data_IF_150611618723
#
_entry.id   IF_150611618723
#
_cell.length_a   1.000
_cell.length_b   1.000
_cell.length_c   1.000
_cell.angle_alpha   90.00
_cell.angle_beta   90.00
_cell.angle_gamma   90.00
#
_symmetry.space_group_name_H-M   'P 1'
#
loop_
_entity.id
_entity.type
_entity.pdbx_description
1 polymer ?
#
# COMPACT_ATOMS: atom_id res chain seq x y z
N UNK A 1 1.10 -39.92 -10.86
CA UNK A 1 2.22 -39.17 -10.09
C UNK A 1 2.26 -38.00 -11.34
N UNK A 2 2.85 -37.25 -10.68
CA UNK A 2 3.58 -35.97 -11.47
C UNK A 2 4.84 -36.42 -11.96
N UNK A 3 5.63 -36.55 -13.08
CA UNK A 3 7.20 -37.35 -13.51
C UNK A 3 6.96 -37.99 -12.67
N UNK A 4 5.97 -39.47 -13.17
CA UNK A 4 6.46 -41.07 -12.89
C UNK A 4 7.87 -41.04 -12.85
N UNK A 5 8.01 -42.24 -11.82
CA UNK A 5 9.09 -42.82 -11.93
C UNK A 5 9.62 -42.97 -13.43
N UNK A 6 9.11 -42.86 -14.62
CA UNK A 6 9.67 -43.24 -15.67
C UNK A 6 10.21 -42.10 -16.89
N UNK A 7 10.29 -40.70 -15.99
CA UNK A 7 11.20 -39.99 -16.78
C UNK A 7 12.78 -39.86 -15.84
N UNK A 8 13.90 -39.85 -16.74
CA UNK A 8 15.05 -40.06 -16.64
C UNK A 8 15.86 -38.73 -17.14
N UNK A 9 16.42 -37.82 -16.39
CA UNK A 9 17.69 -36.58 -17.10
C UNK A 9 16.55 -35.66 -17.72
N UNK A 10 15.47 -35.43 -16.96
CA UNK A 10 14.86 -33.94 -17.55
C UNK A 10 15.68 -32.80 -18.23
N UNK A 11 16.13 -32.50 -19.16
CA UNK A 11 16.65 -31.18 -19.25
C UNK A 11 16.00 -30.21 -20.56
N UNK A 12 16.70 -29.07 -20.31
CA UNK A 12 16.62 -27.92 -20.64
C UNK A 12 17.11 -27.67 -22.39
N UNK A 13 17.13 -27.70 -23.18
CA UNK A 13 17.69 -27.75 -24.30
C UNK A 13 16.94 -26.07 -25.10
N UNK A 14 17.91 -25.07 -25.11
CA UNK A 14 16.81 -23.45 -25.42
C UNK A 14 15.13 -23.71 -24.92
N UNK A 15 14.68 -23.60 -25.79
CA UNK A 15 13.28 -23.88 -25.62
C UNK A 15 12.69 -24.78 -25.68
N UNK A 16 13.36 -25.76 -25.61
CA UNK A 16 12.62 -27.61 -25.49
C UNK A 16 13.48 -28.44 -24.19
N UNK A 17 11.76 -28.53 -23.82
CA UNK A 17 11.36 -29.52 -22.87
C UNK A 17 12.07 -31.10 -23.12
N UNK A 18 13.57 -32.02 -23.20
CA UNK A 18 13.75 -32.74 -23.43
C UNK A 18 14.23 -34.04 -22.17
N UNK A 19 13.46 -35.02 -22.56
CA UNK A 19 13.46 -35.98 -21.32
C UNK A 19 14.21 -37.64 -21.82
N UNK A 20 14.78 -38.13 -21.22
CA UNK A 20 14.84 -39.65 -21.54
C UNK A 20 13.87 -40.41 -21.49
N UNK A 21 13.03 -41.57 -22.05
CA UNK A 21 11.86 -42.17 -21.96
C UNK A 21 12.71 -43.61 -22.21
N UNK A 22 12.28 -44.41 -21.19
CA UNK A 22 12.66 -46.23 -21.51
C UNK A 22 12.36 -46.49 -22.50
N UNK A 23 13.89 -46.86 -23.69
CA UNK A 23 13.98 -47.71 -24.96
C UNK A 23 13.41 -46.99 -26.49
N UNK A 24 12.99 -45.76 -25.65
CA UNK A 24 12.55 -44.64 -26.83
C UNK A 24 13.53 -43.49 -27.29
N UNK A 25 13.54 -42.81 -28.33
CA UNK A 25 14.13 -41.51 -28.81
C UNK A 25 13.86 -40.30 -27.73
N UNK A 26 14.53 -39.80 -27.15
CA UNK A 26 14.47 -38.42 -26.19
C UNK A 26 12.90 -37.61 -26.53
N UNK A 27 11.99 -37.53 -26.07
CA UNK A 27 10.84 -37.29 -26.09
C UNK A 27 11.38 -35.71 -26.30
N UNK A 28 10.94 -34.76 -27.03
CA UNK A 28 11.05 -33.23 -27.11
C UNK A 28 9.65 -32.62 -27.04
N UNK A 29 9.47 -31.63 -25.79
CA UNK A 29 8.04 -30.34 -26.05
C UNK A 29 8.69 -29.44 -25.70
N UNK A 30 8.22 -28.51 -26.75
CA UNK A 30 8.62 -27.03 -26.97
C UNK A 30 7.56 -26.12 -25.59
N UNK A 31 8.28 -25.52 -25.23
CA UNK A 31 7.67 -24.91 -23.43
C UNK A 31 7.07 -23.50 -24.03
N UNK A 32 7.51 -23.03 -25.14
CA UNK A 32 6.80 -21.72 -25.57
C UNK A 32 5.31 -21.69 -26.27
N UNK A 33 4.88 -23.01 -26.85
CA UNK A 33 3.53 -23.34 -27.22
C UNK A 33 2.79 -23.90 -25.92
N UNK A 34 2.95 -23.69 -24.82
CA UNK A 34 1.95 -24.30 -23.33
C UNK A 34 2.34 -23.08 -22.17
N UNK A 35 4.04 -22.61 -22.40
CA UNK A 35 3.83 -21.37 -21.33
C UNK A 35 4.25 -19.89 -21.82
N UNK A 36 3.58 -19.34 -20.32
CA UNK A 36 3.75 -17.96 -20.67
C UNK A 36 4.36 -17.29 -19.41
N UNK A 37 4.20 -15.69 -19.46
CA UNK A 37 4.71 -15.04 -18.03
C UNK A 37 3.52 -14.05 -17.73
N UNK A 38 2.41 -14.15 -17.00
CA UNK A 38 1.69 -13.11 -16.49
C UNK A 38 1.79 -12.69 -14.90
N UNK A 39 2.18 -11.50 -14.71
CA UNK A 39 2.40 -10.70 -13.20
C UNK A 39 3.36 -11.71 -12.18
N UNK A 40 4.53 -11.47 -13.43
CA UNK A 40 5.86 -11.73 -13.14
C UNK A 40 6.03 -13.54 -12.02
N UNK A 41 4.71 -14.34 -12.69
CA UNK A 41 4.69 -15.86 -12.64
C UNK A 41 4.25 -16.70 -13.95
N UNK A 42 4.87 -17.84 -13.79
CA UNK A 42 4.60 -19.15 -15.26
C UNK A 42 2.77 -19.03 -14.74
N UNK A 43 2.77 -18.58 -16.48
CA UNK A 43 1.24 -19.13 -16.89
C UNK A 43 0.74 -20.25 -17.97
N UNK A 44 0.20 -21.40 -17.47
CA UNK A 44 -0.26 -22.25 -18.39
C UNK A 44 -1.22 -22.06 -19.31
N UNK A 45 -0.70 -22.48 -20.83
CA UNK A 45 -1.69 -22.07 -21.45
C UNK A 45 -1.07 -20.38 -22.25
N UNK A 46 -0.58 -20.07 -21.66
CA UNK A 46 0.63 -19.15 -22.41
C UNK A 46 1.09 -19.10 -23.69
N UNK A 47 1.98 -18.62 -24.05
CA UNK A 47 2.90 -18.71 -25.04
C UNK A 47 4.02 -18.20 -25.21
N UNK A 48 5.51 -18.25 -25.86
CA UNK A 48 6.65 -17.35 -25.87
C UNK A 48 7.15 -17.14 -24.84
N UNK A 49 7.54 -17.63 -24.01
CA UNK A 49 7.71 -17.73 -22.08
C UNK A 49 9.50 -17.34 -22.81
N UNK A 50 10.31 -17.87 -23.59
CA UNK A 50 11.40 -17.61 -23.55
C UNK A 50 11.52 -16.65 -24.33
N UNK A 51 10.57 -16.35 -25.11
CA UNK A 51 11.41 -15.23 -26.54
C UNK A 51 11.01 -14.12 -26.25
N UNK A 52 10.07 -13.86 -25.02
CA UNK A 52 9.71 -12.43 -24.15
C UNK A 52 10.63 -11.74 -23.54
N UNK A 53 11.38 -11.03 -23.95
CA UNK A 53 12.44 -10.08 -23.08
C UNK A 53 11.71 -10.25 -21.60
N UNK A 54 11.07 -10.56 -21.14
CA UNK A 54 10.08 -10.64 -19.62
C UNK A 54 10.86 -11.96 -19.22
N UNK A 55 11.40 -12.41 -19.53
CA UNK A 55 12.04 -13.85 -18.93
C UNK A 55 13.64 -14.06 -19.35
N UNK A 56 14.06 -14.42 -17.59
CA UNK A 56 15.59 -14.98 -17.90
C UNK A 56 16.29 -15.83 -16.93
N UNK A 57 17.46 -16.74 -17.27
CA UNK A 57 18.03 -17.41 -15.94
C UNK A 57 17.41 -18.25 -15.99
N UNK A 58 16.79 -19.27 -16.83
CA UNK A 58 16.08 -20.53 -16.93
C UNK A 58 16.80 -21.70 -16.24
N UNK A 59 16.64 -22.40 -15.42
CA UNK A 59 17.38 -23.63 -14.90
C UNK A 59 15.76 -24.37 -14.66
N UNK A 60 16.14 -25.62 -14.40
CA UNK A 60 15.19 -27.07 -14.71
C UNK A 60 15.92 -28.13 -13.44
N UNK A 61 15.00 -28.18 -12.33
CA UNK A 61 15.64 -29.02 -11.56
C UNK A 61 14.78 -30.11 -11.60
N UNK A 62 14.62 -31.17 -12.26
CA UNK A 62 13.89 -32.45 -12.06
C UNK A 62 12.86 -31.87 -12.75
N UNK A 63 11.49 -31.80 -12.03
CA UNK A 63 10.41 -31.08 -12.93
C UNK A 63 10.11 -29.85 -12.60
N UNK A 64 11.28 -28.84 -11.54
CA UNK A 64 10.87 -27.55 -11.51
C UNK A 64 11.84 -27.16 -12.31
N UNK A 65 10.93 -26.27 -13.18
CA UNK A 65 11.67 -25.08 -13.61
C UNK A 65 11.54 -23.40 -13.24
N UNK A 66 12.65 -23.25 -12.87
CA UNK A 66 12.41 -21.71 -12.70
C UNK A 66 13.49 -20.55 -13.26
N UNK A 67 12.92 -19.68 -13.00
CA UNK A 67 13.43 -18.24 -13.53
C UNK A 67 13.46 -17.19 -13.20
N UNK A 68 14.43 -15.79 -13.89
CA UNK A 68 13.48 -14.44 -13.47
C UNK A 68 12.46 -14.17 -14.24
N UNK A 69 11.60 -13.84 -13.90
CA UNK A 69 10.79 -13.02 -14.84
C UNK A 69 9.67 -11.62 -14.58
N UNK A 70 9.58 -10.78 -15.53
CA UNK A 70 9.73 -9.21 -15.24
C UNK A 70 7.70 -8.69 -14.91
N UNK A 71 7.99 -8.30 -13.99
CA UNK A 71 6.48 -7.58 -13.89
C UNK A 71 6.80 -6.30 -13.02
N UNK A 72 5.96 -5.02 -13.46
CA UNK A 72 6.04 -3.50 -13.35
C UNK A 72 7.26 -3.35 -13.06
N UNK A 73 8.13 -3.71 -13.98
CA UNK A 73 9.89 -2.99 -14.00
C UNK A 73 11.15 -4.07 -13.44
N UNK A 74 10.47 -4.73 -12.32
CA UNK A 74 10.99 -5.79 -11.59
C UNK A 74 11.15 -6.95 -11.89
N UNK A 75 11.88 -8.05 -11.48
CA UNK A 75 12.63 -8.79 -11.70
C UNK A 75 11.94 -9.95 -10.62
N UNK A 76 11.13 -10.97 -10.97
CA UNK A 76 10.86 -11.72 -9.67
C UNK A 76 11.33 -13.16 -9.88
N UNK A 77 11.79 -14.15 -8.91
CA UNK A 77 11.88 -15.67 -8.66
C UNK A 77 10.46 -16.45 -9.18
N UNK A 78 10.44 -16.93 -10.06
CA UNK A 78 8.89 -17.73 -10.69
C UNK A 78 9.34 -19.14 -10.22
N UNK A 79 8.78 -20.15 -9.93
CA UNK A 79 8.68 -21.78 -9.77
C UNK A 79 7.88 -22.20 -10.47
N UNK A 80 7.75 -23.08 -11.18
CA UNK A 80 6.89 -23.90 -11.59
C UNK A 80 7.18 -25.42 -11.78
N UNK A 81 6.17 -25.96 -11.45
CA UNK A 81 6.53 -27.44 -11.57
C UNK A 81 5.68 -28.40 -13.08
N UNK A 82 6.89 -28.49 -13.25
CA UNK A 82 6.37 -28.76 -15.31
C UNK A 82 5.32 -29.98 -15.14
N UNK A 83 4.97 -30.95 -14.33
CA UNK A 83 4.24 -32.45 -14.45
C UNK A 83 2.99 -32.02 -13.91
N UNK A 84 2.44 -30.71 -13.27
CA UNK A 84 1.52 -30.91 -13.30
C UNK A 84 0.05 -30.65 -14.71
N UNK A 85 1.56 -30.12 -15.33
CA UNK A 85 -0.13 -30.33 -16.70
C UNK A 85 0.56 -30.58 -17.99
N UNK A 86 2.10 -31.09 -17.69
CA UNK A 86 2.42 -31.97 -18.91
C UNK A 86 2.63 -33.32 -18.51
N UNK A 87 2.47 -34.45 -19.57
CA UNK A 87 2.53 -35.82 -19.73
C UNK A 87 3.20 -36.50 -20.40
N UNK A 88 2.84 -37.72 -20.66
CA UNK A 88 2.77 -38.47 -22.13
C UNK A 88 1.71 -39.25 -22.46
N UNK A 89 1.48 -38.88 -23.63
CA UNK A 89 0.48 -39.55 -24.04
C UNK A 89 0.65 -39.89 -25.70
N UNK A 90 0.58 -41.31 -25.82
CA UNK A 90 1.34 -42.04 -26.82
C UNK A 90 2.70 -41.80 -27.73
N UNK A 91 3.71 -41.91 -26.73
CA UNK A 91 4.87 -41.91 -26.96
C UNK A 91 5.25 -40.29 -27.17
N UNK A 92 4.61 -39.36 -26.82
CA UNK A 92 4.93 -37.97 -26.70
C UNK A 92 4.81 -37.16 -25.72
N UNK A 93 5.78 -36.11 -25.11
CA UNK A 93 5.23 -35.27 -24.10
C UNK A 93 4.13 -34.08 -24.63
N UNK A 94 2.74 -34.02 -24.15
CA UNK A 94 1.76 -33.48 -24.17
C UNK A 94 1.60 -32.39 -23.47
N UNK A 95 1.38 -31.28 -23.46
CA UNK A 95 0.77 -30.02 -22.32
C UNK A 95 -0.88 -30.56 -22.66
N UNK A 96 -1.15 -30.79 -21.27
CA UNK A 96 -2.94 -31.20 -20.92
C UNK A 96 -3.40 -29.76 -20.12
N UNK A 97 -4.40 -29.33 -20.71
CA UNK A 97 -5.25 -28.06 -19.50
C UNK A 97 -6.32 -29.07 -19.30
N UNK A 98 -6.44 -29.30 -17.76
CA UNK A 98 -6.72 -30.40 -17.11
C UNK A 98 -8.20 -29.59 -16.77
N UNK A 99 -8.69 -28.40 -17.29
CA UNK A 99 -9.96 -27.71 -16.98
C UNK A 99 -10.96 -28.33 -18.34
N UNK A 100 -10.60 -29.78 -19.41
CA UNK A 100 -11.66 -29.45 -20.29
C UNK A 100 -11.76 -30.79 -20.93
N UNK A 101 -10.72 -31.69 -20.63
CA UNK A 101 -10.92 -33.59 -20.93
C UNK A 101 -11.75 -34.52 -19.93
N UNK A 102 -13.20 -33.99 -19.57
CA UNK A 102 -13.78 -35.01 -18.87
C UNK A 102 -15.04 -35.59 -19.54
N UNK A 103 -14.88 -36.72 -19.99
CA UNK A 103 -16.05 -37.43 -21.13
C UNK A 103 -17.38 -37.05 -19.80
N UNK A 104 -18.68 -36.46 -20.56
CA UNK A 104 -19.72 -36.10 -19.96
C UNK A 104 -20.27 -37.67 -19.62
N UNK A 105 -20.43 -38.38 -18.73
CA UNK A 105 -21.92 -39.12 -18.04
C UNK A 105 -23.17 -38.11 -17.90
N UNK A 106 -24.33 -38.76 -18.23
CA UNK A 106 -25.68 -38.08 -18.38
C UNK A 106 -26.10 -37.65 -16.31
N UNK A 107 -26.20 -36.41 -16.27
CA UNK A 107 -26.36 -35.92 -15.03
C UNK A 107 -27.58 -36.32 -14.31
N UNK A 108 -27.93 -36.93 -13.63
CA UNK A 108 -29.05 -37.50 -12.76
C UNK A 108 -30.14 -36.55 -12.89
N UNK A 109 -31.34 -36.80 -12.70
CA UNK A 109 -32.80 -36.13 -13.08
C UNK A 109 -32.89 -35.34 -11.74
N UNK A 110 -32.75 -34.37 -11.71
CA UNK A 110 -32.91 -32.85 -10.54
C UNK A 110 -34.53 -32.41 -11.10
N UNK A 111 -35.42 -32.36 -10.26
CA UNK A 111 -36.72 -31.06 -10.38
C UNK A 111 -35.84 -30.23 -11.33
N UNK A 112 -36.87 -29.78 -12.54
CA UNK A 112 -36.74 -29.17 -13.22
C UNK A 112 -37.25 -27.31 -13.43
N UNK A 113 -38.17 -27.30 -11.92
CA UNK A 113 -38.54 -25.93 -11.97
C UNK A 113 -38.33 -24.71 -11.77
N UNK A 114 -37.42 -24.74 -10.72
CA UNK A 114 -36.55 -23.93 -9.76
C UNK A 114 -35.63 -23.14 -10.72
N UNK A 115 -34.72 -23.56 -11.51
CA UNK A 115 -33.77 -23.01 -12.21
C UNK A 115 -33.78 -23.02 -13.73
N UNK A 116 -35.20 -22.96 -14.27
CA UNK A 116 -35.59 -22.50 -15.70
C UNK A 116 -35.47 -21.01 -15.77
N UNK A 117 -35.74 -20.09 -14.98
CA UNK A 117 -35.67 -18.45 -14.79
C UNK A 117 -34.37 -17.67 -14.98
N UNK A 118 -33.64 -18.85 -14.28
CA UNK A 118 -31.85 -18.36 -14.53
C UNK A 118 -31.09 -18.84 -15.72
N UNK A 119 -31.70 -19.65 -16.73
CA UNK A 119 -30.80 -20.08 -17.75
C UNK A 119 -30.88 -19.28 -18.92
N UNK A 120 -32.48 -18.45 -18.60
CA UNK A 120 -32.29 -17.38 -19.75
C UNK A 120 -31.38 -15.73 -20.16
N UNK A 121 -30.64 -15.49 -18.65
CA UNK A 121 -29.60 -15.22 -18.85
C UNK A 121 -28.30 -15.78 -18.93
N UNK A 122 -27.97 -16.29 -19.32
CA UNK A 122 -26.74 -16.81 -20.04
C UNK A 122 -26.07 -16.71 -21.30
N UNK A 123 -26.62 -15.70 -21.97
CA UNK A 123 -26.26 -14.80 -23.37
C UNK A 123 -26.03 -13.63 -23.42
N UNK A 124 -24.33 -13.93 -23.01
CA UNK A 124 -23.38 -12.83 -23.27
C UNK A 124 -22.36 -12.80 -22.04
N UNK A 125 -21.03 -12.80 -22.32
CA UNK A 125 -19.88 -12.85 -21.91
C UNK A 125 -19.52 -12.08 -20.67
N UNK A 126 -20.25 -12.22 -19.82
CA UNK A 126 -20.21 -11.48 -18.39
C UNK A 126 -19.01 -12.07 -17.76
N UNK A 127 -18.62 -11.17 -16.71
CA UNK A 127 -17.46 -11.35 -15.77
C UNK A 127 -17.58 -11.87 -14.24
N UNK A 128 -17.15 -13.02 -13.75
CA UNK A 128 -17.44 -13.06 -12.96
C UNK A 128 -18.22 -12.45 -11.86
N UNK A 129 -17.91 -11.28 -11.53
CA UNK A 129 -18.31 -10.18 -10.46
C UNK A 129 -19.80 -10.09 -11.11
N UNK A 130 -20.37 -9.55 -12.17
CA UNK A 130 -21.26 -9.81 -13.17
C UNK A 130 -22.24 -10.84 -12.89
N UNK A 131 -22.08 -11.63 -13.08
CA UNK A 131 -22.85 -12.93 -12.26
C UNK A 131 -22.92 -13.28 -11.22
N UNK A 132 -22.38 -12.51 -9.99
CA UNK A 132 -22.47 -13.22 -8.76
C UNK A 132 -23.74 -11.64 -8.45
N UNK A 133 -23.21 -10.42 -9.01
CA UNK A 133 -24.04 -9.41 -8.88
C UNK A 133 -25.79 -9.83 -9.11
N UNK A 134 -25.64 -10.60 -10.70
CA UNK A 134 -27.22 -10.90 -11.15
C UNK A 134 -27.70 -11.91 -10.03
N UNK A 135 -26.86 -13.02 -9.29
CA UNK A 135 -27.44 -13.68 -8.71
C UNK A 135 -27.91 -13.17 -7.08
N UNK A 136 -27.56 -12.06 -6.89
CA UNK A 136 -27.57 -11.82 -5.39
C UNK A 136 -28.98 -10.82 -5.62
N UNK A 137 -28.85 -10.12 -6.68
CA UNK A 137 -30.73 -9.62 -7.19
C UNK A 137 -31.40 -10.55 -7.25
N UNK A 138 -31.09 -11.76 -7.94
CA UNK A 138 -32.37 -12.28 -8.02
C UNK A 138 -32.89 -13.30 -6.46
N UNK A 139 -31.94 -13.23 -5.69
CA UNK A 139 -32.32 -13.99 -4.50
C UNK A 139 -32.58 -12.91 -3.47
N UNK A 140 -32.23 -11.58 -3.54
CA UNK A 140 -32.63 -10.86 -2.39
C UNK A 140 -33.24 -9.78 -3.40
N UNK A 141 -34.71 -10.09 -3.76
CA UNK A 141 -35.85 -9.08 -4.31
C UNK A 141 -35.42 -7.20 -4.13
N UNK A 142 -35.33 -6.71 -4.64
CA UNK A 142 -35.06 -5.05 -4.33
C UNK A 142 -36.23 -4.57 -3.14
N UNK A 143 -37.61 -4.89 -3.47
CA UNK A 143 -38.72 -4.73 -2.76
C UNK A 143 -38.64 -5.50 -1.44
N UNK A 144 -37.79 -6.68 -1.00
CA UNK A 144 -37.55 -6.95 0.29
C UNK A 144 -36.02 -6.53 1.06
N UNK A 145 -35.39 -5.80 0.30
CA UNK A 145 -34.31 -5.33 0.66
C UNK A 145 -34.87 -3.81 1.60
N UNK A 146 -34.51 -3.93 2.81
CA UNK A 146 -34.22 -2.54 3.48
C UNK A 146 -33.00 -2.47 4.47
N UNK A 147 -32.71 -0.58 4.65
CA UNK A 147 -31.71 -0.32 5.60
C UNK A 147 -32.50 0.58 7.06
N UNK A 148 -31.90 0.17 7.92
CA UNK A 148 -32.33 0.23 9.28
C UNK A 148 -31.38 0.86 10.45
N UNK A 149 -31.01 2.01 9.99
CA UNK A 149 -29.54 2.58 10.32
C UNK A 149 -28.48 2.07 9.89
N UNK A 150 -27.45 0.76 10.73
CA UNK A 150 -26.64 0.69 9.99
C UNK A 150 -27.20 -1.24 9.56
N UNK A 151 -28.54 -1.84 9.40
CA UNK A 151 -28.66 -3.04 9.35
C UNK A 151 -29.49 -3.06 7.92
N UNK A 152 -28.85 -3.62 7.70
CA UNK A 152 -29.15 -4.06 5.95
C UNK A 152 -30.48 -5.37 6.07
N UNK A 153 -31.40 -4.91 6.44
CA UNK A 153 -32.90 -6.23 6.29
C UNK A 153 -33.25 -7.22 4.84
N UNK A 154 -33.06 -8.13 4.79
CA UNK A 154 -33.32 -8.43 3.71
C UNK A 154 -34.50 -9.88 3.99
N UNK A 155 -35.32 -10.16 2.74
CA UNK A 155 -36.06 -11.73 2.56
C UNK A 155 -35.03 -12.18 1.42
N UNK A 156 -34.37 -12.91 1.60
CA UNK A 156 -33.29 -14.06 1.06
C UNK A 156 -34.18 -14.86 0.69
N UNK A 157 -33.97 -15.94 -0.69
CA UNK A 157 -34.80 -16.88 -1.06
C UNK A 157 -34.02 -17.74 -0.73
N UNK A 158 -34.08 -19.31 -0.25
CA UNK A 158 -33.93 -20.08 0.16
C UNK A 158 -33.71 -21.27 -0.85
N UNK A 159 -33.19 -22.14 -0.92
CA UNK A 159 -32.91 -23.25 -1.73
C UNK A 159 -34.39 -24.28 -2.14
N UNK A 160 -34.92 -24.31 -0.73
CA UNK A 160 -36.40 -24.86 -1.45
C UNK A 160 -37.49 -23.86 -2.02
N UNK A 161 -36.90 -22.69 -2.35
CA UNK A 161 -37.79 -21.84 -2.83
C UNK A 161 -38.84 -20.88 -1.69
N UNK A 162 -38.82 -20.80 -0.58
CA UNK A 162 -39.35 -20.26 0.24
C UNK A 162 -38.06 -19.03 1.20
N UNK A 163 -38.89 -17.84 1.52
CA UNK A 163 -37.64 -16.83 1.47
C UNK A 163 -37.46 -16.83 3.14
N UNK A 164 -36.50 -16.44 3.86
CA UNK A 164 -36.10 -16.41 4.88
C UNK A 164 -35.46 -14.81 5.23
N UNK A 165 -36.34 -14.76 6.67
CA UNK A 165 -35.32 -12.83 6.71
C UNK A 165 -34.03 -13.22 7.50
N UNK A 166 -33.37 -12.50 6.89
CA UNK A 166 -31.82 -12.38 7.29
C UNK A 166 -31.53 -10.84 7.30
N UNK A 167 -30.77 -10.27 8.58
CA UNK A 167 -30.07 -9.26 8.56
C UNK A 167 -29.04 -8.71 8.97
N UNK A 168 -27.83 -7.74 8.40
CA UNK A 168 -26.66 -7.72 8.52
C UNK A 168 -25.93 -6.45 8.51
N UNK A 169 -24.72 -6.15 9.35
CA UNK A 169 -24.48 -4.86 10.19
C UNK A 169 -23.51 -4.30 8.74
N UNK A 170 -24.14 -3.65 8.01
CA UNK A 170 -23.11 -2.69 7.10
C UNK A 170 -21.98 -2.00 7.77
N UNK A 171 -22.21 -1.53 8.89
CA UNK A 171 -20.93 -0.81 10.03
C UNK A 171 -19.85 -1.64 10.25
N UNK A 172 -19.73 -2.92 10.09
CA UNK A 172 -18.91 -3.85 10.45
C UNK A 172 -18.19 -4.08 8.83
N UNK A 173 -18.63 -4.12 8.00
CA UNK A 173 -17.86 -4.16 6.65
C UNK A 173 -17.38 -2.70 5.79
N UNK A 174 -18.44 -2.02 6.07
CA UNK A 174 -18.21 -0.28 5.17
C UNK A 174 -17.58 0.49 6.35
N UNK A 175 -16.47 1.18 5.75
CA UNK A 175 -16.32 2.68 6.47
C UNK A 175 -15.80 3.92 5.52
N UNK A 176 -15.83 4.71 5.64
CA UNK A 176 -14.91 6.01 4.92
C UNK A 176 -13.42 6.22 4.55
N UNK A 177 -13.21 6.82 3.55
CA UNK A 177 -12.33 7.45 3.32
C UNK A 177 -12.03 8.41 2.45
N UNK A 178 -11.49 9.52 2.33
CA UNK A 178 -11.67 10.56 1.99
C UNK A 178 -13.21 11.18 1.51
N UNK A 179 -13.85 11.00 2.54
CA UNK A 179 -15.49 11.30 1.98
C UNK A 179 -16.29 10.33 0.91
N UNK A 180 -15.67 9.24 1.16
CA UNK A 180 -15.68 7.91 -0.44
C UNK A 180 -16.40 6.84 1.26
N UNK A 181 -17.93 6.00 0.53
CA UNK A 181 -17.59 4.55 1.12
C UNK A 181 -16.82 3.76 0.76
N UNK A 182 -16.30 3.09 1.34
CA UNK A 182 -15.54 1.68 1.05
C UNK A 182 -15.49 0.41 1.57
N UNK A 183 -15.74 -0.49 1.26
CA UNK A 183 -15.93 -1.77 1.64
C UNK A 183 -14.95 -2.38 2.29
N UNK A 184 -14.50 -3.17 3.22
CA UNK A 184 -13.59 -3.86 3.77
C UNK A 184 -13.35 -2.56 5.02
N UNK A 185 -13.50 -2.04 5.40
CA UNK A 185 -13.84 -1.09 6.63
C UNK A 185 -14.21 -1.13 7.57
N UNK A 186 -14.56 -0.26 8.42
CA UNK A 186 -15.76 -0.22 9.45
C UNK A 186 -15.88 1.09 10.26
N UNK A 187 -17.25 0.84 10.67
CA UNK A 187 -17.57 2.27 11.15
C UNK A 187 -18.19 3.41 10.29
N UNK A 188 -18.66 3.49 9.02
CA UNK A 188 -19.19 4.35 7.94
C UNK A 188 -20.18 5.63 8.87
N UNK A 189 -21.26 5.06 9.50
CA UNK A 189 -22.32 5.54 10.09
C UNK A 189 -22.12 6.42 10.72
N UNK A 190 -20.72 6.40 11.51
CA UNK A 190 -20.37 7.99 12.75
C UNK A 190 -19.67 8.71 11.66
N UNK A 191 -19.66 8.63 10.60
CA UNK A 191 -18.86 9.74 9.10
C UNK A 191 -19.83 9.75 8.29
N UNK A 192 -20.82 9.41 7.88
CA UNK A 192 -22.14 9.87 7.27
C UNK A 192 -23.20 10.01 7.46
N UNK A 193 -24.01 11.27 6.82
CA UNK A 193 -24.98 11.93 7.13
C UNK A 193 -26.29 11.50 5.80
N UNK A 194 -27.16 11.40 6.16
CA UNK A 194 -28.32 11.12 5.19
C UNK A 194 -28.01 9.87 4.33
N UNK A 195 -27.85 8.22 5.33
CA UNK A 195 -27.39 7.14 4.99
C UNK A 195 -28.79 6.95 4.09
N UNK A 196 -28.95 6.19 2.59
CA UNK A 196 -30.11 5.90 2.04
C UNK A 196 -29.83 4.79 1.28
N UNK A 197 -30.72 3.80 0.98
CA UNK A 197 -30.52 2.74 -0.17
C UNK A 197 -31.36 2.82 -1.12
N UNK A 198 -30.58 3.01 -2.59
CA UNK A 198 -31.11 3.30 -3.95
C UNK A 198 -31.22 1.87 -4.44
N UNK A 199 -32.08 1.24 -4.55
CA UNK A 199 -32.01 -0.12 -5.03
C UNK A 199 -31.05 -1.11 -4.04
N UNK A 200 -30.07 -1.67 -5.07
CA UNK A 200 -29.01 -2.19 -4.14
C UNK A 200 -27.33 -1.11 -3.82
N UNK A 201 -27.80 -0.01 -3.95
CA UNK A 201 -26.92 1.17 -3.61
C UNK A 201 -27.36 1.69 -2.33
N UNK A 202 -26.09 1.72 -1.98
CA UNK A 202 -26.16 2.63 -0.19
C UNK A 202 -25.16 3.94 -0.73
N UNK A 203 -26.51 4.73 -0.40
CA UNK A 203 -26.10 6.28 -0.68
C UNK A 203 -26.06 6.66 0.60
N UNK A 204 -24.86 7.35 0.67
CA UNK A 204 -24.33 8.36 2.05
C UNK A 204 -23.53 9.90 1.24
N UNK A 205 -23.88 10.87 2.50
CA UNK A 205 -22.86 12.07 2.44
C UNK A 205 -22.19 11.60 3.37
N UNK A 206 -20.69 11.89 3.49
CA UNK A 206 -20.00 11.67 4.37
C UNK A 206 -18.71 12.65 4.56
N UNK A 207 -18.14 12.58 5.41
CA UNK A 207 -17.06 13.89 5.68
C UNK A 207 -16.00 13.22 5.23
N UNK A 208 -15.37 14.46 4.52
CA UNK A 208 -14.35 14.32 4.05
C UNK A 208 -12.50 14.93 5.20
N UNK A 209 -11.70 14.61 4.86
CA UNK A 209 -10.45 15.17 5.93
C UNK A 209 -10.59 17.01 5.74
N UNK A 210 -11.18 17.42 5.18
CA UNK A 210 -11.44 19.13 4.77
C UNK A 210 -13.19 19.00 5.85
N UNK A 211 -13.38 17.67 6.52
CA UNK A 211 -14.69 17.94 6.77
C UNK A 211 -15.33 18.54 6.21
N UNK A 212 -15.62 18.69 4.32
CA UNK A 212 -16.97 18.61 4.02
C UNK A 212 -17.88 17.52 3.59
N UNK A 213 -19.04 17.62 3.61
CA UNK A 213 -19.66 16.85 3.08
C UNK A 213 -19.99 16.14 1.55
N UNK A 214 -19.44 15.03 1.46
CA UNK A 214 -19.18 14.55 -0.06
C UNK A 214 -20.31 13.33 -0.21
N UNK A 215 -21.40 13.70 -1.34
CA UNK A 215 -22.03 12.55 -1.66
C UNK A 215 -21.16 11.04 -2.28
N UNK A 216 -21.53 9.96 -1.56
CA UNK A 216 -20.71 8.83 -1.90
C UNK A 216 -21.77 7.61 -1.92
N UNK A 217 -21.57 6.77 -2.87
CA UNK A 217 -22.50 5.81 -3.66
C UNK A 217 -21.25 4.22 -3.55
N UNK A 218 -22.50 3.18 -2.68
CA UNK A 218 -21.68 2.37 -2.92
C UNK A 218 -22.58 0.85 -3.33
N UNK A 219 -22.27 0.28 -4.49
CA UNK A 219 -23.11 -0.85 -5.17
C UNK A 219 -22.80 -2.34 -4.00
N UNK A 220 -23.83 -2.62 -2.96
CA UNK A 220 -23.90 -3.36 -2.52
C UNK A 220 -23.62 -5.17 -2.93
N UNK A 221 -24.36 -5.30 -4.14
CA UNK A 221 -24.75 -6.72 -4.61
C UNK A 221 -23.23 -7.09 -4.99
N UNK A 222 -22.08 -5.87 -5.28
CA UNK A 222 -20.68 -6.48 -5.24
C UNK A 222 -20.27 -7.43 -4.21
N UNK A 223 -20.30 -7.52 -3.23
CA UNK A 223 -20.00 -7.80 -2.07
C UNK A 223 -21.04 -8.48 -0.84
N UNK A 224 -22.25 -8.43 -1.51
CA UNK A 224 -23.03 -9.46 -0.83
C UNK A 224 -23.35 -10.66 -1.65
N UNK A 225 -23.88 -11.67 -1.16
CA UNK A 225 -24.46 -13.10 -1.16
C UNK A 225 -25.54 -13.45 -0.46
N UNK A 226 -26.59 -14.28 -1.07
CA UNK A 226 -27.44 -14.87 -0.15
C UNK A 226 -27.15 -16.17 -0.40
N UNK A 227 -26.71 -17.03 1.19
CA UNK A 227 -26.46 -18.58 1.25
C UNK A 227 -27.79 -18.99 1.96
N UNK A 228 -28.20 -19.73 1.12
CA UNK A 228 -29.87 -20.58 1.47
C UNK A 228 -30.84 -19.58 2.80
N UNK A 229 -30.82 -18.39 2.40
CA UNK A 229 -31.94 -17.53 2.72
C UNK A 229 -31.09 -16.52 4.35
N UNK A 230 -29.59 -16.67 4.23
CA UNK A 230 -28.84 -16.07 5.11
C UNK A 230 -27.77 -14.89 4.27
N UNK A 231 -28.61 -14.02 4.66
CA UNK A 231 -27.24 -12.59 4.12
C UNK A 231 -26.34 -13.14 4.36
N UNK A 232 -25.08 -12.57 3.81
CA UNK A 232 -23.42 -12.64 4.31
C UNK A 232 -22.90 -12.00 3.00
N UNK A 233 -21.64 -11.94 3.89
CA UNK A 233 -20.60 -10.95 2.64
C UNK A 233 -19.94 -11.96 1.81
N UNK A 234 -19.93 -11.92 0.28
CA UNK A 234 -19.59 -12.88 -0.78
C UNK A 234 -17.94 -13.14 -0.52
N UNK A 235 -17.66 -14.29 0.34
CA UNK A 235 -16.52 -14.78 -0.12
C UNK A 235 -16.01 -14.76 -1.26
N UNK A 236 -15.04 -14.03 -1.70
CA UNK A 236 -13.95 -14.08 -2.85
C UNK A 236 -12.90 -15.55 -2.31
N UNK A 237 -13.70 -16.65 -2.78
CA UNK A 237 -12.86 -18.06 -3.19
C UNK A 237 -12.62 -17.77 -4.24
N UNK A 238 -10.82 -17.02 -4.12
CA UNK A 238 -9.83 -17.59 -4.22
C UNK A 238 -9.88 -19.24 -4.62
N UNK A 239 -10.37 -19.57 -5.66
CA UNK A 239 -10.58 -20.90 -5.87
C UNK A 239 -9.68 -21.86 -4.93
N UNK A 240 -10.30 -22.52 -3.94
CA UNK A 240 -9.96 -23.52 -3.30
C UNK A 240 -10.46 -24.93 -3.55
N UNK A 241 -9.26 -25.05 -4.63
CA UNK A 241 -9.97 -26.86 -5.28
C UNK A 241 -10.13 -27.90 -4.57
N UNK A 242 -9.40 -26.97 -3.42
CA UNK A 242 -9.42 -28.55 -1.99
C UNK A 242 -10.46 -28.77 -1.38
N UNK A 243 -11.49 -27.78 -1.53
CA UNK A 243 -12.94 -28.41 -0.79
C UNK A 243 -14.06 -29.14 -1.59
N UNK A 244 -13.56 -28.54 -2.73
CA UNK A 244 -15.04 -29.70 -4.15
C UNK A 244 -13.73 -31.26 -3.89
N UNK A 245 -12.47 -31.06 -3.88
CA UNK A 245 -11.67 -32.73 -3.93
C UNK A 245 -12.50 -33.52 -2.58
N UNK A 246 -12.35 -32.80 -1.41
CA UNK A 246 -12.67 -33.72 -0.68
C UNK A 246 -14.58 -34.25 -0.19
N UNK A 247 -15.20 -33.94 -1.33
CA UNK A 247 -15.80 -34.24 -0.89
C UNK A 247 -16.18 -35.58 -2.37
N UNK A 248 -15.25 -35.15 -3.45
CA UNK A 248 -15.23 -36.07 -4.08
C UNK A 248 -14.73 -37.35 -4.23
N UNK A 249 -14.08 -37.61 -2.85
CA UNK A 249 -13.32 -39.14 -2.79
C UNK A 249 -14.14 -39.85 -2.35
N UNK A 250 -15.21 -40.14 -1.77
CA UNK A 250 -15.55 -40.99 -0.92
C UNK A 250 -16.58 -41.95 -1.99
N UNK A 251 -15.51 -43.06 -2.70
CA UNK A 251 -15.22 -43.74 -3.28
C UNK A 251 -16.10 -45.25 -2.76
N UNK A 252 -16.30 -45.17 -1.62
CA UNK A 252 -17.01 -46.50 -1.02
C UNK A 252 -18.64 -46.99 -1.16
N UNK A 253 -19.80 -46.43 -1.72
CA UNK A 253 -20.83 -46.80 -2.02
C UNK A 253 -21.39 -47.39 -3.20
N UNK A 254 -20.49 -48.45 -3.62
CA UNK A 254 -21.20 -49.47 -4.30
C UNK A 254 -20.90 -51.06 -4.07
N UNK A 255 -21.87 -51.53 -3.57
CA UNK A 255 -22.17 -53.14 -3.14
C UNK A 255 -23.31 -53.59 -4.45
N UNK A 256 -22.47 -54.15 -5.12
CA UNK A 256 -23.66 -55.01 -6.04
C UNK A 256 -23.82 -56.08 -5.53
N UNK A 257 -25.38 -56.74 -5.61
CA UNK A 257 -25.64 -57.49 -5.07
C UNK A 257 -25.62 -58.61 -6.54
N UNK A 258 -25.16 -59.66 -6.49
CA UNK A 258 -25.06 -60.45 -7.88
C UNK A 258 -25.95 -61.47 -7.86
N UNK A 259 -27.17 -61.73 -8.41
CA UNK A 259 -28.49 -62.91 -8.31
C UNK A 259 -28.67 -63.15 -9.79
N UNK A 260 -28.53 -64.53 -9.72
CA UNK A 260 -29.25 -65.53 -10.93
C UNK A 260 -29.00 -66.79 -10.90
N UNK A 261 -29.50 -67.59 -11.66
CA UNK A 261 -30.39 -68.04 -11.17
C UNK A 261 -30.94 -69.41 -10.77
N UNK A 262 -31.92 -69.80 -10.28
CA UNK A 262 -32.73 -71.55 -9.87
C UNK A 262 -32.07 -71.74 -8.51
N UNK A 263 -32.59 -71.50 -7.77
CA UNK A 263 -32.41 -72.61 -6.21
C UNK A 263 -34.09 -72.54 -5.52
N UNK A 264 -34.94 -72.54 -6.77
CA UNK A 264 -36.35 -72.58 -5.65
C UNK A 264 -36.49 -73.81 -4.97
N UNK A 265 -36.09 -74.82 -5.33
CA UNK A 265 -35.71 -76.24 -4.74
C UNK A 265 -35.23 -76.30 -3.23
N UNK A 266 -34.02 -75.41 -3.10
CA UNK A 266 -32.69 -75.11 -2.06
C UNK A 266 -33.82 -74.72 -0.85
N UNK A 267 -34.61 -73.44 -1.33
CA UNK A 267 -34.91 -72.40 -0.15
C UNK A 267 -36.31 -72.99 0.69
N UNK A 268 -36.63 -74.09 0.52
CA UNK A 268 -38.02 -74.83 1.17
C UNK A 268 -37.44 -75.55 2.41
N UNK A 269 -35.64 -76.48 2.32
CA UNK A 269 -35.37 -76.60 3.42
C UNK A 269 -35.01 -76.01 5.05
N UNK A 270 -36.11 -76.30 6.48
CA UNK A 270 -35.99 -76.01 7.00
C UNK A 270 -34.61 -75.77 8.19
N UNK A 271 -34.02 -76.68 7.79
CA UNK A 271 -32.74 -76.79 8.28
C UNK A 271 -31.35 -75.68 7.51
N UNK A 272 -32.11 -75.56 6.20
CA UNK A 272 -31.06 -74.69 5.40
C UNK A 272 -31.64 -73.19 5.65
N UNK A 273 -32.96 -72.97 5.77
CA UNK A 273 -33.30 -71.78 5.88
C UNK A 273 -32.41 -71.06 7.54
N UNK A 274 -32.51 -72.28 8.61
CA UNK A 274 -31.88 -72.23 10.13
C UNK A 274 -30.64 -71.96 9.62
N UNK A 275 -29.96 -72.47 8.97
CA UNK A 275 -28.51 -72.24 8.81
C UNK A 275 -27.83 -70.95 8.04
N UNK A 276 -28.66 -70.66 7.15
CA UNK A 276 -28.58 -69.55 6.18
C UNK A 276 -28.74 -68.23 7.25
N UNK A 277 -30.45 -68.28 7.99
CA UNK A 277 -30.69 -66.89 8.51
C UNK A 277 -29.61 -66.67 9.84
N UNK A 278 -28.83 -68.20 10.41
CA UNK A 278 -28.00 -67.99 11.54
C UNK A 278 -26.62 -67.72 10.56
N UNK A 279 -26.25 -68.00 9.89
CA UNK A 279 -24.83 -67.38 8.86
C UNK A 279 -25.16 -65.97 8.68
N UNK A 280 -26.46 -65.33 7.97
CA UNK A 280 -26.48 -64.12 7.89
C UNK A 280 -26.58 -63.30 9.34
N UNK A 281 -26.82 -63.64 10.25
CA UNK A 281 -27.23 -62.89 11.33
C UNK A 281 -25.97 -62.93 12.02
N UNK A 282 -25.58 -64.18 11.77
CA UNK A 282 -23.33 -64.15 12.33
C UNK A 282 -22.61 -62.94 11.81
N UNK A 283 -22.90 -63.26 9.91
CA UNK A 283 -22.04 -61.89 9.56
C UNK A 283 -22.79 -60.48 9.36
N UNK A 284 -24.29 -60.39 9.55
CA UNK A 284 -24.30 -59.29 9.93
C UNK A 284 -23.64 -58.65 11.11
N UNK A 285 -23.90 -59.03 12.23
CA UNK A 285 -23.21 -58.79 13.45
C UNK A 285 -21.86 -58.79 13.44
N UNK A 286 -20.99 -59.51 12.72
CA UNK A 286 -19.36 -59.77 12.66
C UNK A 286 -19.38 -58.12 11.79
N UNK A 287 -19.65 -57.81 10.72
CA UNK A 287 -19.68 -57.09 9.87
C UNK A 287 -19.70 -55.62 10.43
N UNK A 288 -21.29 -55.81 11.00
CA UNK A 288 -21.72 -54.53 12.17
C UNK A 288 -20.51 -53.66 13.12
N UNK A 289 -19.94 -55.17 13.76
CA UNK A 289 -18.79 -54.99 15.06
C UNK A 289 -17.33 -54.32 14.24
N UNK A 290 -17.47 -55.07 13.48
CA UNK A 290 -15.68 -54.86 12.29
C UNK A 290 -15.89 -53.42 11.78
N UNK A 291 -17.37 -52.85 11.00
CA UNK A 291 -17.35 -51.60 10.01
C UNK A 291 -17.69 -50.55 11.44
N UNK A 292 -18.21 -50.96 12.59
CA UNK A 292 -18.51 -49.77 13.32
C UNK A 292 -16.92 -49.36 14.18
N UNK A 293 -16.71 -50.08 14.42
CA UNK A 293 -14.71 -50.46 15.12
C UNK A 293 -13.60 -49.62 13.95
N UNK A 294 -13.61 -50.25 13.48
CA UNK A 294 -12.99 -49.41 12.05
C UNK A 294 -13.01 -48.23 11.88
N UNK A 295 -14.23 -47.94 11.52
CA UNK A 295 -15.07 -46.43 11.37
C UNK A 295 -15.10 -45.25 12.53
N UNK A 296 -14.78 -46.03 13.78
CA UNK A 296 -14.70 -44.97 14.92
C UNK A 296 -13.18 -45.00 14.85
N UNK A 297 -12.18 -45.92 14.61
CA UNK A 297 -10.57 -45.66 14.25
C UNK A 297 -10.32 -44.57 13.58
N UNK A 298 -11.11 -44.77 12.80
CA UNK A 298 -10.64 -44.46 10.96
C UNK A 298 -10.91 -42.51 11.28
N UNK A 299 -12.12 -42.58 11.80
CA UNK A 299 -12.82 -41.03 11.97
C UNK A 299 -11.85 -40.36 13.46
N UNK A 300 -11.40 -41.04 14.22
CA UNK A 300 -10.99 -40.53 16.04
C UNK A 300 -9.60 -39.93 14.91
N UNK A 301 -8.52 -40.62 14.28
CA UNK A 301 -7.55 -40.51 13.71
C UNK A 301 -7.44 -39.23 12.58
N UNK A 302 -8.80 -39.08 11.72
CA UNK A 302 -8.62 -38.05 10.88
C UNK A 302 -9.15 -36.69 11.30
N UNK A 303 -9.84 -37.25 12.25
CA UNK A 303 -10.28 -35.86 13.34
C UNK A 303 -9.13 -35.17 14.11
N UNK A 304 -8.30 -36.11 14.39
CA UNK A 304 -7.21 -35.72 15.53
C UNK A 304 -5.97 -35.10 14.32
N UNK A 305 -5.67 -35.80 13.02
CA UNK A 305 -5.06 -35.17 11.85
C UNK A 305 -5.57 -33.63 11.57
N UNK A 306 -6.91 -33.94 11.17
CA UNK A 306 -7.46 -32.86 10.73
C UNK A 306 -7.30 -31.17 11.92
N UNK A 307 -7.25 -31.84 12.76
CA UNK A 307 -7.33 -30.79 14.17
C UNK A 307 -6.14 -30.20 14.73
N UNK A 308 -4.91 -31.42 14.63
CA UNK A 308 -3.70 -31.16 14.41
C UNK A 308 -3.10 -29.84 13.21
N UNK A 309 -3.48 -30.18 12.34
CA UNK A 309 -3.18 -29.46 11.44
C UNK A 309 -3.99 -27.91 11.39
N UNK A 310 -5.39 -27.69 11.50
CA UNK A 310 -6.11 -26.38 11.61
C UNK A 310 -5.65 -25.87 12.87
N UNK A 311 -4.95 -26.52 14.23
CA UNK A 311 -4.67 -25.66 15.44
C UNK A 311 -3.02 -25.01 14.71
N UNK A 312 -2.46 -25.54 13.42
CA UNK A 312 -1.10 -25.62 13.31
C UNK A 312 -1.01 -24.32 12.90
N UNK A 313 -2.34 -24.30 11.28
CA UNK A 313 -2.35 -23.45 10.83
C UNK A 313 -2.70 -22.01 11.16
N UNK A 314 -3.66 -22.23 12.20
CA UNK A 314 -4.35 -21.11 12.74
C UNK A 314 -3.17 -20.17 13.65
N UNK A 315 -2.70 -21.09 14.44
CA UNK A 315 -1.35 -20.93 15.49
C UNK A 315 -0.12 -19.75 14.66
N UNK A 316 0.40 -20.76 13.33
CA UNK A 316 1.29 -20.11 12.80
C UNK A 316 0.21 -18.46 12.23
N UNK A 317 -0.62 -18.60 11.83
CA UNK A 317 -1.53 -17.17 11.39
C UNK A 317 -1.66 -16.59 12.21
N UNK A 318 -2.00 -16.14 13.72
CA UNK A 318 -2.05 -15.70 15.08
C UNK A 318 -0.06 -15.25 15.05
N UNK A 319 0.32 -16.35 14.93
CA UNK A 319 1.57 -16.08 15.37
C UNK A 319 2.14 -14.67 14.69
N UNK A 320 2.21 -14.83 12.88
CA UNK A 320 2.50 -14.32 11.82
C UNK A 320 1.74 -12.57 11.74
N UNK A 321 0.40 -12.67 11.77
CA UNK A 321 0.04 -11.65 12.62
C UNK A 321 0.07 -10.77 13.56
N UNK A 322 0.25 -11.49 14.58
CA UNK A 322 1.17 -10.76 16.08
C UNK A 322 2.37 -10.04 16.08
N UNK A 323 3.03 -11.02 15.44
CA UNK A 323 4.58 -10.64 15.57
C UNK A 323 4.75 -9.24 13.90
N UNK A 324 3.77 -10.17 13.21
CA UNK A 324 3.90 -8.77 12.32
C UNK A 324 3.32 -6.97 12.73
N UNK A 325 2.46 -7.33 13.07
CA UNK A 325 1.93 -5.93 14.10
C UNK A 325 2.38 -5.17 15.30
N UNK A 326 3.58 -6.24 15.54
CA UNK A 326 4.40 -5.79 16.69
C UNK A 326 5.76 -5.51 15.54
N UNK A 327 6.31 -6.28 15.36
CA UNK A 327 7.62 -5.72 13.97
C UNK A 327 7.24 -4.56 13.31
N UNK A 328 5.76 -3.92 13.30
CA UNK A 328 5.36 -2.84 12.02
C UNK A 328 5.45 -1.87 13.26
N UNK A 329 4.94 -1.99 14.34
CA UNK A 329 4.67 -0.93 15.57
C UNK A 329 5.64 -0.65 15.90
N UNK A 330 6.87 -1.43 15.97
CA UNK A 330 8.24 -1.07 16.95
C UNK A 330 9.11 -0.49 16.04
N UNK A 331 9.04 -0.78 14.17
CA UNK A 331 9.79 -0.14 13.28
C UNK A 331 8.98 1.17 13.42
N UNK A 332 7.85 1.59 13.03
CA UNK A 332 7.24 3.04 13.01
C UNK A 332 7.83 3.71 14.39
N UNK A 333 7.75 3.36 15.51
CA UNK A 333 7.83 4.04 16.79
C UNK A 333 9.66 4.35 16.27
N UNK A 334 10.54 3.53 16.09
CA UNK A 334 12.11 3.44 15.70
C UNK A 334 11.87 4.44 14.57
N UNK A 335 11.29 4.89 13.40
CA UNK A 335 11.66 5.67 12.50
C UNK A 335 10.83 7.37 12.88
N UNK A 336 9.81 6.74 13.50
CA UNK A 336 9.43 8.33 14.13
C UNK A 336 10.60 8.85 15.22
N UNK A 337 11.25 8.26 15.92
CA UNK A 337 12.27 8.74 16.52
C UNK A 337 13.95 9.19 16.18
N UNK A 338 14.25 8.58 15.11
CA UNK A 338 14.68 8.31 14.05
C UNK A 338 14.23 10.15 13.49
N UNK A 339 13.72 10.16 12.83
CA UNK A 339 13.38 11.45 12.01
C UNK A 339 12.70 12.68 13.23
N UNK A 340 12.80 12.59 14.32
CA UNK A 340 12.70 13.66 15.39
C UNK A 340 13.72 14.42 15.27
N UNK A 341 14.58 13.17 15.87
CA UNK A 341 16.06 13.61 16.09
C UNK A 341 16.88 13.99 14.80
N UNK A 342 16.65 13.40 13.66
CA UNK A 342 17.02 14.19 12.46
C UNK A 342 17.10 15.20 12.13
N UNK A 343 15.49 15.72 12.56
CA UNK A 343 14.88 16.84 12.41
C UNK A 343 15.69 18.06 13.50
N UNK A 344 15.58 17.89 14.29
CA UNK A 344 16.01 18.57 15.73
C UNK A 344 17.87 19.06 15.27
N UNK A 345 18.48 17.99 14.74
CA UNK A 345 19.94 18.44 14.33
C UNK A 345 20.30 18.96 13.13
N UNK A 346 19.32 18.86 12.20
CA UNK A 346 19.05 19.94 11.43
C UNK A 346 18.64 21.32 10.74
N UNK A 347 17.69 21.35 12.28
CA UNK A 347 17.30 22.77 12.60
C UNK A 347 18.54 23.59 13.62
N UNK A 348 19.42 22.31 14.50
CA UNK A 348 20.40 23.14 15.04
C UNK A 348 21.43 23.67 14.20
N UNK A 349 21.81 22.55 13.43
CA UNK A 349 22.99 22.94 12.51
C UNK A 349 22.76 24.13 11.29
N UNK A 350 21.34 24.54 11.33
CA UNK A 350 20.90 25.83 10.56
C UNK A 350 20.92 26.69 11.11
N UNK A 351 20.49 26.79 12.54
CA UNK A 351 20.56 28.23 13.19
C UNK A 351 22.02 28.81 13.47
N UNK A 352 23.27 27.26 13.81
CA UNK A 352 24.30 27.58 14.24
C UNK A 352 24.60 28.46 12.81
N UNK A 353 24.48 27.53 11.22
CA UNK A 353 25.10 28.16 10.51
C UNK A 353 24.84 29.72 10.30
N UNK A 354 23.60 30.46 10.23
CA UNK A 354 22.74 31.61 10.17
C UNK A 354 23.64 32.31 11.48
N UNK A 355 23.50 32.26 12.70
CA UNK A 355 24.33 32.79 13.60
C UNK A 355 25.77 33.26 13.37
N UNK A 356 26.50 32.30 12.58
CA UNK A 356 28.09 32.24 12.17
C UNK A 356 28.26 33.72 10.57
N UNK A 357 26.93 32.88 9.76
CA UNK A 357 27.24 34.08 8.37
C UNK A 357 26.72 35.34 9.26
N UNK A 358 25.50 35.51 9.69
CA UNK A 358 25.18 37.23 10.93
C UNK A 358 26.88 37.87 11.38
N UNK A 359 26.99 37.17 12.03
CA UNK A 359 28.33 37.84 12.48
C UNK A 359 29.43 37.42 11.66
N UNK A 360 29.92 37.15 10.60
CA UNK A 360 29.94 37.65 9.66
C UNK A 360 30.40 38.33 9.12
N UNK A 361 28.93 38.95 8.59
CA UNK A 361 28.37 39.93 7.64
C UNK A 361 28.47 41.33 8.88
N UNK A 362 28.32 41.42 9.74
CA UNK A 362 28.44 41.92 11.01
C UNK A 362 29.72 42.41 11.30
N UNK A 363 30.76 41.78 11.23
CA UNK A 363 32.39 41.96 11.18
C UNK A 363 32.53 42.72 10.02
N UNK A 364 32.29 42.14 9.05
CA UNK A 364 32.59 42.77 7.38
C UNK A 364 31.92 44.10 7.20
N UNK A 365 30.50 44.49 7.83
CA UNK A 365 29.97 45.83 7.47
C UNK A 365 30.94 46.90 8.60
N UNK A 366 31.33 45.91 9.78
CA UNK A 366 31.99 47.40 10.75
C UNK A 366 33.08 47.79 10.27
N UNK A 367 33.72 46.76 9.66
CA UNK A 367 35.73 47.31 9.35
C UNK A 367 35.33 47.10 8.12
N UNK A 368 34.39 47.34 7.27
CA UNK A 368 34.67 48.00 5.81
C UNK A 368 34.07 48.80 5.32
N UNK A 369 32.72 49.08 6.09
CA UNK A 369 31.93 50.21 5.96
C UNK A 369 32.27 51.38 7.03
N UNK A 370 31.70 50.50 8.37
CA UNK A 370 31.22 51.80 9.93
C UNK A 370 32.96 52.40 10.04
N UNK A 371 33.77 51.64 9.98
CA UNK A 371 35.10 52.17 10.32
C UNK A 371 35.77 53.29 9.22
N UNK A 372 35.77 53.15 8.18
CA UNK A 372 36.28 53.54 7.27
C UNK A 372 35.27 55.52 6.99
N UNK A 373 33.83 55.23 7.38
CA UNK A 373 33.30 56.23 7.68
C UNK A 373 33.93 57.19 8.59
N UNK A 374 33.79 56.42 9.73
CA UNK A 374 33.94 56.95 10.89
C UNK A 374 35.06 58.00 10.99
N UNK A 375 36.46 57.42 10.24
CA UNK A 375 37.59 57.80 10.10
C UNK A 375 37.65 58.90 9.62
N UNK A 376 36.64 58.87 7.86
CA UNK A 376 36.68 59.99 7.15
C UNK A 376 35.75 61.12 7.87
N UNK A 377 34.67 60.87 8.76
CA UNK A 377 33.90 61.91 9.48
C UNK A 377 35.02 62.43 10.26
N UNK A 378 36.17 61.68 10.95
CA UNK A 378 37.30 62.40 12.11
C UNK A 378 38.11 63.34 11.34
N UNK A 379 38.23 62.98 9.76
CA UNK A 379 39.20 63.62 9.45
C UNK A 379 38.78 65.13 8.76
N UNK A 380 37.51 64.83 8.18
CA UNK A 380 36.68 65.93 7.61
C UNK A 380 36.21 67.36 8.89
N UNK A 381 36.04 66.59 10.07
CA UNK A 381 35.41 67.58 11.23
C UNK A 381 37.10 68.27 11.81
N UNK A 382 38.01 67.30 11.35
CA UNK A 382 39.36 68.09 12.03
C UNK A 382 40.15 69.12 11.12
N UNK A 383 40.03 68.72 9.60
CA UNK A 383 39.98 69.87 8.88
C UNK A 383 39.47 70.85 8.67
N UNK A 384 37.61 70.80 9.04
CA UNK A 384 36.91 72.09 9.05
C UNK A 384 37.61 73.12 10.37
N UNK A 385 38.27 72.21 11.82
CA UNK A 385 38.46 72.90 13.07
C UNK A 385 39.51 73.52 12.68
N UNK A 386 40.52 72.84 11.44
CA UNK A 386 41.87 73.65 11.81
C UNK A 386 41.82 74.67 10.47
N UNK A 387 40.66 74.99 9.54
CA UNK A 387 40.42 76.00 8.57
C UNK A 387 40.07 76.60 9.51
N UNK A 388 38.88 76.88 10.83
CA UNK A 388 38.02 77.32 10.92
C UNK A 388 39.27 78.44 12.12
N UNK A 389 40.05 77.54 12.51
CA UNK A 389 41.17 78.04 13.40
C UNK A 389 42.40 79.40 13.00
N UNK A 390 42.57 78.99 11.97
CA UNK A 390 43.22 79.47 10.91
C UNK A 390 43.08 80.58 10.51
N UNK A 391 41.31 80.75 9.86
CA UNK A 391 40.68 81.82 9.70
C UNK A 391 40.24 83.25 11.25
N UNK A 392 40.11 82.61 12.01
CA UNK A 392 39.86 83.28 13.68
C UNK A 392 41.49 83.67 14.06
N UNK A 393 42.79 82.67 13.43
CA UNK A 393 43.74 83.12 14.08
C UNK A 393 44.19 84.98 12.79
N UNK A 394 43.83 83.86 11.52
CA UNK A 394 44.12 84.86 11.04
C UNK A 394 43.99 86.60 11.12
N UNK A 395 42.42 86.28 11.46
CA UNK A 395 41.06 87.78 11.72
C UNK A 395 41.54 88.29 12.74
N UNK A 396 42.30 86.92 13.91
CA UNK A 396 42.58 87.75 15.29
C UNK A 396 44.28 88.56 15.49
N UNK A 397 45.09 88.06 14.51
CA UNK A 397 46.48 88.88 14.17
C UNK A 397 45.78 89.76 12.93
N UNK A 398 45.23 90.19 12.10
CA UNK A 398 44.78 91.07 11.79
C UNK A 398 44.45 92.56 12.68
N UNK A 399 43.75 92.38 13.18
CA UNK A 399 42.71 92.99 13.98
C UNK A 399 44.22 93.98 15.45
N UNK A 400 44.83 92.40 15.50
CA UNK A 400 46.06 93.26 16.64
C UNK A 400 46.79 93.79 15.66
N UNK A 401 47.22 93.86 14.02
CA UNK A 401 48.08 94.96 13.69
C UNK A 401 47.52 96.17 13.81
N UNK A 402 46.19 96.12 13.13
CA UNK A 402 44.87 97.33 13.06
C UNK A 402 45.31 98.24 14.11
N UNK A 403 45.06 96.99 15.88
CA UNK A 403 45.46 98.07 16.82
C UNK A 403 46.22 98.77 17.08
N UNK A 404 47.08 97.69 16.77
CA UNK A 404 49.20 98.91 16.70
C UNK A 404 49.38 99.47 15.78
N UNK A 405 49.11 99.71 14.89
CA UNK A 405 48.89 100.82 13.82
C UNK A 405 48.16 102.20 14.46
N UNK A 406 46.86 102.16 14.85
CA UNK A 406 46.27 103.35 15.25
C UNK A 406 46.85 103.42 16.77
N UNK A 407 47.66 102.71 17.47
CA UNK A 407 48.67 103.35 18.60
C UNK A 407 49.77 103.65 18.04
N UNK A 408 50.49 103.60 17.06
CA UNK A 408 51.35 103.82 16.18
C UNK A 408 51.24 105.35 16.18
N UNK A 409 50.04 105.35 15.12
CA UNK A 409 49.47 106.67 14.49
C UNK A 409 49.27 107.86 15.60
N UNK A 410 48.92 107.65 16.79
CA UNK A 410 48.51 107.91 18.07
C UNK A 410 49.10 108.47 18.80
N UNK A 411 50.17 107.49 18.73
CA UNK A 411 52.01 107.95 19.35
C UNK A 411 52.39 109.12 18.55
N UNK A 412 52.51 109.21 17.02
CA UNK A 412 53.25 109.84 15.94
C UNK A 412 52.54 111.73 16.68
N UNK A 413 51.09 111.13 15.98
CA UNK A 413 50.30 112.41 16.76
C UNK A 413 50.78 113.07 17.49
N UNK A 414 50.83 112.46 19.02
CA UNK A 414 51.19 113.46 20.31
C UNK A 414 52.63 113.78 20.57
N UNK A 415 53.58 112.58 19.34
CA UNK A 415 54.87 113.35 19.61
C UNK A 415 55.05 114.64 18.96
N UNK A 416 54.35 114.59 17.84
CA UNK A 416 54.33 115.86 16.83
C UNK A 416 53.96 116.75 17.93
N UNK A 417 52.42 116.81 18.85
CA UNK A 417 52.30 118.15 19.27
C UNK A 417 52.65 118.09 20.78
N UNK A 418 53.80 117.53 21.51
CA UNK A 418 54.94 118.03 22.17
C UNK A 418 55.50 118.33 21.66
N UNK A 419 56.08 118.19 20.29
CA UNK A 419 57.36 119.07 19.47
C UNK A 419 56.69 120.39 19.37
N UNK A 420 56.10 120.38 19.24
CA UNK A 420 54.95 121.71 18.56
C UNK A 420 54.93 122.47 20.08
N UNK A 421 54.46 121.63 21.14
CA UNK A 421 54.17 122.83 22.28
C UNK A 421 55.80 123.26 22.95
N UNK A 422 56.65 122.43 22.23
CA UNK A 422 57.74 122.84 22.95
C UNK A 422 58.49 124.07 21.73
N UNK A 423 58.25 123.94 20.99
CA UNK A 423 58.90 124.77 20.07
C UNK A 423 57.84 126.50 20.56
N UNK A 424 56.36 126.48 20.36
CA UNK A 424 56.09 127.38 21.30
C UNK A 424 56.10 128.17 22.48
N UNK A 425 56.83 127.13 23.36
CA UNK A 425 56.98 127.94 24.83
C UNK A 425 58.33 128.33 24.69
N UNK A 426 59.11 127.83 23.36
CA UNK A 426 60.37 128.47 23.46
C UNK A 426 60.19 129.83 22.58
N UNK A 427 59.45 129.65 21.60
CA UNK A 427 58.89 131.14 20.71
C UNK A 427 58.55 131.61 21.85
N UNK A 428 57.58 131.54 22.86
CA UNK A 428 57.42 132.95 23.61
C UNK A 428 58.23 133.60 24.65
N UNK A 429 59.44 132.54 24.56
CA UNK A 429 60.29 133.08 25.71
C UNK A 429 60.78 133.52 25.06
N UNK A 430 61.65 133.87 23.94
CA UNK A 430 62.41 134.53 22.80
C UNK A 430 61.44 135.99 22.81
N UNK A 431 60.07 135.74 22.62
CA UNK A 431 59.16 137.07 22.37
C UNK A 431 59.77 138.03 23.99
N UNK A 432 59.41 137.50 24.77
CA UNK A 432 59.56 137.86 26.39
C UNK A 432 60.91 138.44 26.58
N UNK A 433 61.81 137.97 25.66
CA UNK A 433 63.20 138.65 26.10
C UNK A 433 63.43 139.58 24.82
N UNK A 434 62.84 139.39 23.58
CA UNK A 434 62.75 140.63 22.66
C UNK A 434 61.63 141.99 22.75
N UNK A 435 60.60 141.78 24.25
CA UNK A 435 60.12 142.89 24.39
C UNK A 435 60.70 143.85 25.64
N UNK A 436 62.12 143.21 25.77
CA UNK A 436 62.56 144.44 27.29
C UNK A 436 63.27 145.14 26.84
N UNK A 437 63.74 145.54 25.08
CA UNK A 437 64.40 146.61 24.61
C UNK A 437 63.63 148.00 24.42
#
# INVERSE_FOLDING_TARGET
>A
MPFDSTYRNPRLIQEFLTVDYEGAAPLALNLNTCLGSANGRFQWGGRDIMKTLSARKFSLSGSDLSAELQHNGRWHNARIDLSTNIRIRNGGLEYFDGRRDLPADPPPAYPKDGFKSFRSFKSKSLSYSERSSSYFMYTVPVDKLRLEGSFLHAQCLRTDGTFASSQLDLNDYIGVVNGRLVWGRKNFRSSCESVKLEGYNLVAQCRDDLKALVSSTLELSRYLQSYDGILGVKVLTESSSELSDLFSEARWMKVRVVTEPDASAVLQSSAFRAAFGSLAETTTKHVVAEMTQELAESASQDIKASMADKVKAEMSRIVSDAMGAQIREQITQKIEVAFATAKEAVLKACDEMVDEALNKVTVQCTESIIGPMGDEVVAQCNNLIADAMTEVTASAIGHFQERVEILMEREIVSASLRSAHSVASYMKLVEAMSGSY
#
